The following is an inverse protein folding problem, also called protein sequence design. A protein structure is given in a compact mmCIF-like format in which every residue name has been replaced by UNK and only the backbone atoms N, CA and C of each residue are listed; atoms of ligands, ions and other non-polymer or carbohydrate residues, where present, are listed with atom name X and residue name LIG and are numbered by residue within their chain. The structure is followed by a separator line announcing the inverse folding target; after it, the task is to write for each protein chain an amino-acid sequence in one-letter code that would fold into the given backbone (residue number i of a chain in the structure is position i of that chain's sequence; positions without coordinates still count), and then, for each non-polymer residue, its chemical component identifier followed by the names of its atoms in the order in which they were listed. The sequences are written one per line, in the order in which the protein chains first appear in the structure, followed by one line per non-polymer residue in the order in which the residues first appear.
data_IF_185825586894
#
_entry.id   IF_185825586894
#
_cell.length_a   1.000
_cell.length_b   1.000
_cell.length_c   1.000
_cell.angle_alpha   90.00
_cell.angle_beta   90.00
_cell.angle_gamma   90.00
#
_symmetry.space_group_name_H-M   'P 1'
#
loop_
_entity.id
_entity.type
_entity.pdbx_description
1 polymer ?
#
# COMPACT_ATOMS: atom_id res chain seq x y z
N UNK A 1 -0.89 -11.89 -23.19
CA UNK A 1 -1.52 -12.65 -23.65
C UNK A 1 -2.30 -13.48 -25.07
N UNK A 2 -2.39 -12.21 -26.30
CA UNK A 2 -2.22 -12.68 -27.10
C UNK A 2 -0.74 -13.05 -28.07
N UNK A 3 0.58 -12.41 -27.68
CA UNK A 3 1.72 -13.24 -27.51
C UNK A 3 1.84 -14.81 -27.19
N UNK A 4 1.38 -14.96 -25.74
CA UNK A 4 1.58 -16.07 -25.68
C UNK A 4 1.24 -17.37 -26.49
N UNK A 5 -0.73 -17.20 -26.70
CA UNK A 5 -1.11 -17.94 -27.56
C UNK A 5 -0.37 -18.33 -29.28
N UNK A 6 -0.49 -17.36 -29.65
CA UNK A 6 0.21 -17.21 -31.05
C UNK A 6 1.73 -18.31 -30.90
N UNK A 7 2.42 -17.97 -29.95
CA UNK A 7 3.69 -18.60 -29.66
C UNK A 7 3.36 -20.08 -29.55
N UNK A 8 2.26 -20.36 -28.75
CA UNK A 8 1.53 -22.07 -28.86
C UNK A 8 0.90 -22.61 -29.50
N UNK A 9 0.61 -21.76 -30.62
CA UNK A 9 0.58 -22.18 -31.44
C UNK A 9 1.11 -22.64 -32.67
N UNK A 10 2.29 -21.46 -32.41
CA UNK A 10 3.44 -21.78 -33.28
C UNK A 10 4.35 -22.96 -33.07
N UNK A 11 4.55 -23.60 -31.70
CA UNK A 11 5.48 -24.65 -31.50
C UNK A 11 4.03 -25.39 -31.41
N UNK A 12 3.24 -25.78 -30.97
CA UNK A 12 2.11 -27.09 -31.52
C UNK A 12 2.58 -27.14 -32.69
N UNK A 13 2.12 -26.52 -33.91
CA UNK A 13 2.37 -26.82 -34.97
C UNK A 13 3.80 -27.38 -36.12
N UNK A 14 4.81 -26.53 -35.19
CA UNK A 14 6.57 -27.49 -35.66
C UNK A 14 6.46 -28.82 -34.78
N UNK A 15 5.89 -29.25 -33.89
CA UNK A 15 5.83 -30.35 -33.07
C UNK A 15 5.19 -31.29 -33.51
N UNK A 16 3.61 -30.88 -34.27
CA UNK A 16 3.02 -31.93 -35.17
C UNK A 16 4.10 -32.21 -36.48
N UNK A 17 4.23 -31.19 -37.12
CA UNK A 17 5.14 -31.44 -38.44
C UNK A 17 6.31 -32.20 -38.46
N UNK A 18 6.59 -32.67 -37.02
CA UNK A 18 7.99 -33.67 -37.09
C UNK A 18 7.80 -34.81 -36.26
N UNK A 19 6.25 -34.99 -36.15
CA UNK A 19 5.92 -35.81 -34.85
C UNK A 19 6.15 -37.69 -35.50
N UNK A 20 7.16 -37.72 -36.91
CA UNK A 20 7.84 -38.97 -36.68
C UNK A 20 8.85 -38.90 -36.07
N UNK A 21 9.27 -38.12 -36.11
CA UNK A 21 10.80 -38.20 -35.15
C UNK A 21 10.43 -37.71 -33.68
N UNK A 22 9.66 -37.52 -33.25
CA UNK A 22 9.56 -37.14 -31.76
C UNK A 22 9.51 -38.22 -31.13
N UNK A 23 10.72 -38.75 -30.34
CA UNK A 23 10.21 -39.67 -29.19
C UNK A 23 9.90 -39.15 -28.04
N UNK A 24 9.16 -40.42 -27.39
CA UNK A 24 8.46 -40.26 -25.93
C UNK A 24 8.96 -38.74 -25.13
N UNK A 25 10.47 -39.34 -24.78
CA UNK A 25 11.24 -38.07 -23.85
C UNK A 25 10.70 -36.68 -24.19
N UNK A 26 10.49 -36.26 -25.58
CA UNK A 26 10.24 -34.86 -26.11
C UNK A 26 8.90 -34.44 -25.79
N UNK A 27 7.95 -35.14 -26.28
CA UNK A 27 6.29 -35.12 -25.40
C UNK A 27 6.62 -34.70 -24.32
N UNK A 28 7.35 -34.94 -23.18
CA UNK A 28 7.44 -35.74 -21.61
C UNK A 28 7.80 -33.84 -21.49
N UNK A 29 8.85 -33.29 -21.65
CA UNK A 29 9.68 -32.42 -21.70
C UNK A 29 9.01 -31.08 -21.98
N UNK A 30 7.95 -31.19 -23.88
CA UNK A 30 7.11 -30.39 -23.84
C UNK A 30 6.33 -30.03 -23.10
N UNK A 31 5.47 -31.29 -22.61
CA UNK A 31 4.34 -31.01 -21.63
C UNK A 31 4.74 -30.04 -20.33
N UNK A 32 6.36 -30.80 -20.08
CA UNK A 32 6.62 -30.20 -18.79
C UNK A 32 6.65 -28.79 -18.84
N UNK A 33 7.43 -28.01 -19.71
CA UNK A 33 7.82 -26.61 -20.39
C UNK A 33 6.65 -26.28 -20.15
N UNK A 34 5.26 -26.62 -21.39
CA UNK A 34 4.25 -25.88 -21.25
C UNK A 34 3.13 -25.71 -20.10
N UNK A 35 3.54 -26.73 -19.58
CA UNK A 35 3.05 -26.63 -18.03
C UNK A 35 3.50 -25.58 -17.00
N UNK A 36 4.60 -25.65 -16.93
CA UNK A 36 5.88 -24.73 -15.76
C UNK A 36 5.27 -23.49 -16.85
N UNK A 37 5.04 -23.03 -17.60
CA UNK A 37 4.89 -21.38 -18.43
C UNK A 37 3.70 -21.34 -17.83
N UNK A 38 2.85 -21.97 -18.47
CA UNK A 38 1.25 -21.82 -17.84
C UNK A 38 0.93 -21.20 -16.71
N UNK A 39 1.57 -21.74 -15.33
CA UNK A 39 1.50 -21.86 -14.32
C UNK A 39 2.65 -20.47 -14.01
N UNK A 40 3.26 -20.00 -14.95
CA UNK A 40 4.05 -18.76 -14.25
C UNK A 40 4.17 -17.54 -14.97
N UNK A 41 2.59 -17.25 -15.98
CA UNK A 41 1.74 -16.02 -16.62
C UNK A 41 2.13 -14.77 -15.92
N UNK A 42 2.75 -14.25 -14.85
CA UNK A 42 3.15 -12.85 -14.66
C UNK A 42 4.56 -12.31 -14.19
N UNK A 43 5.45 -13.60 -14.38
CA UNK A 43 6.87 -13.20 -14.31
C UNK A 43 7.57 -13.84 -16.21
N UNK A 44 7.86 -12.50 -16.44
CA UNK A 44 8.68 -12.23 -18.06
C UNK A 44 9.14 -14.14 -18.63
N UNK A 45 8.93 -14.54 -19.68
CA UNK A 45 9.10 -15.94 -20.34
C UNK A 45 10.07 -16.60 -20.20
N UNK A 46 10.24 -17.29 -19.21
CA UNK A 46 11.41 -18.13 -18.78
C UNK A 46 11.09 -19.21 -19.98
N UNK A 47 9.64 -19.74 -20.50
CA UNK A 47 9.38 -20.85 -21.18
C UNK A 47 9.53 -20.20 -22.75
N UNK A 48 9.31 -19.09 -23.37
CA UNK A 48 9.29 -18.89 -24.47
C UNK A 48 10.44 -19.61 -25.09
N UNK A 49 11.51 -19.87 -24.50
CA UNK A 49 12.37 -21.00 -24.82
C UNK A 49 13.27 -21.98 -24.47
N UNK A 50 11.98 -22.92 -23.93
CA UNK A 50 12.45 -24.50 -24.36
C UNK A 50 11.58 -24.89 -25.62
N UNK A 51 10.89 -23.68 -26.03
CA UNK A 51 10.90 -23.68 -27.40
C UNK A 51 11.68 -23.46 -28.58
N UNK A 52 12.84 -22.61 -28.39
CA UNK A 52 13.88 -22.98 -29.19
C UNK A 52 14.63 -24.39 -29.29
N UNK A 53 14.93 -25.80 -27.68
CA UNK A 53 15.04 -26.50 -26.89
C UNK A 53 14.52 -27.64 -27.73
N UNK A 54 13.33 -27.35 -28.11
CA UNK A 54 12.90 -27.81 -29.26
C UNK A 54 12.70 -28.25 -30.72
N UNK A 55 13.76 -27.03 -30.92
CA UNK A 55 14.11 -27.07 -32.07
C UNK A 55 14.68 -28.60 -32.63
N UNK A 56 13.98 -29.55 -31.77
CA UNK A 56 13.60 -30.89 -32.72
C UNK A 56 12.72 -30.23 -33.70
N UNK A 57 13.43 -31.68 -34.99
CA UNK A 57 14.77 -32.14 -35.15
C UNK A 57 15.52 -32.04 -36.44
N UNK A 58 16.56 -31.41 -36.30
CA UNK A 58 18.12 -31.90 -37.21
C UNK A 58 18.58 -31.35 -36.65
N UNK A 59 18.72 -32.46 -35.73
CA UNK A 59 20.57 -32.40 -34.63
C UNK A 59 21.07 -33.75 -36.08
N UNK A 60 21.61 -33.61 -36.89
CA UNK A 60 22.10 -34.88 -37.93
C UNK A 60 22.87 -35.47 -36.77
N UNK A 61 22.99 -37.00 -36.65
CA UNK A 61 22.81 -38.18 -35.55
C UNK A 61 24.53 -38.15 -36.13
N UNK A 62 25.51 -37.58 -36.73
CA UNK A 62 26.43 -37.78 -37.49
C UNK A 62 27.99 -36.44 -36.48
N UNK A 63 27.80 -36.22 -35.54
CA UNK A 63 28.73 -35.73 -34.66
C UNK A 63 29.02 -36.03 -33.36
N UNK A 64 29.95 -35.18 -32.44
CA UNK A 64 30.20 -35.55 -31.45
C UNK A 64 29.23 -36.51 -30.14
N UNK A 65 27.93 -36.15 -30.58
CA UNK A 65 27.06 -36.67 -29.10
C UNK A 65 26.27 -37.77 -29.73
N UNK A 66 26.89 -38.45 -30.85
CA UNK A 66 26.60 -39.69 -31.31
C UNK A 66 26.94 -40.67 -30.21
N UNK A 67 27.79 -40.83 -29.68
CA UNK A 67 28.13 -41.76 -28.85
C UNK A 67 27.57 -41.86 -27.38
N UNK A 68 26.56 -40.85 -27.34
CA UNK A 68 26.54 -40.66 -25.94
C UNK A 68 25.15 -41.70 -25.98
N UNK A 69 24.92 -42.58 -24.97
CA UNK A 69 24.36 -43.62 -24.72
C UNK A 69 23.41 -43.03 -24.02
N UNK A 70 21.97 -42.15 -24.37
CA UNK A 70 21.09 -41.59 -23.75
C UNK A 70 20.10 -41.98 -22.84
N UNK A 71 19.79 -43.45 -22.94
CA UNK A 71 19.22 -44.34 -21.35
C UNK A 71 19.71 -43.99 -20.28
N UNK A 72 21.52 -43.45 -21.04
CA UNK A 72 21.91 -43.26 -19.05
C UNK A 72 21.40 -42.25 -18.58
N UNK A 73 20.87 -41.73 -18.94
CA UNK A 73 20.57 -39.99 -18.60
C UNK A 73 19.81 -39.79 -18.30
N UNK A 74 18.44 -40.59 -18.33
CA UNK A 74 17.52 -40.69 -17.89
C UNK A 74 17.12 -40.37 -16.44
N UNK A 75 17.98 -41.17 -15.81
CA UNK A 75 17.70 -40.96 -14.04
C UNK A 75 17.79 -39.73 -14.17
N UNK A 76 18.91 -39.21 -14.43
CA UNK A 76 19.05 -37.74 -13.96
C UNK A 76 18.22 -36.53 -14.56
N UNK A 77 17.57 -36.62 -15.93
CA UNK A 77 16.32 -36.44 -16.46
C UNK A 77 15.39 -36.10 -15.31
N UNK A 78 14.89 -37.34 -15.20
CA UNK A 78 14.03 -37.31 -13.97
C UNK A 78 13.75 -36.64 -12.37
N UNK A 79 15.54 -36.81 -12.40
CA UNK A 79 15.79 -36.08 -10.56
C UNK A 79 15.22 -34.87 -10.81
N UNK A 80 16.19 -34.52 -12.02
CA UNK A 80 15.96 -33.11 -12.14
C UNK A 80 14.66 -32.52 -12.33
N UNK A 81 13.79 -33.24 -13.03
CA UNK A 81 11.94 -33.25 -12.72
C UNK A 81 11.38 -33.18 -11.81
N UNK A 82 11.76 -34.40 -10.95
CA UNK A 82 11.14 -34.49 -9.21
C UNK A 82 12.05 -33.46 -8.47
N UNK A 83 13.21 -32.95 -8.63
CA UNK A 83 13.82 -31.98 -8.31
C UNK A 83 12.93 -30.90 -8.29
N UNK A 84 13.11 -30.24 -9.65
CA UNK A 84 12.14 -29.42 -10.02
C UNK A 84 10.81 -29.14 -9.26
N UNK A 85 10.19 -30.02 -9.64
CA UNK A 85 7.92 -30.39 -8.89
C UNK A 85 8.93 -30.26 -7.39
N UNK A 86 9.72 -30.73 -6.69
CA UNK A 86 9.52 -30.63 -5.00
C UNK A 86 10.07 -28.98 -5.15
N UNK A 87 11.28 -28.48 -5.71
CA UNK A 87 11.65 -26.80 -5.36
C UNK A 87 10.15 -26.01 -5.50
N UNK A 88 8.99 -26.40 -6.57
CA UNK A 88 7.99 -25.73 -6.75
C UNK A 88 7.08 -26.19 -5.48
N UNK A 89 6.46 -27.46 -5.48
CA UNK A 89 5.36 -27.81 -4.28
C UNK A 89 6.13 -27.05 -2.75
N UNK A 90 7.30 -27.26 -2.57
CA UNK A 90 7.94 -26.96 -1.76
C UNK A 90 8.51 -25.51 -1.27
N UNK A 91 7.99 -24.34 -2.32
CA UNK A 91 8.43 -23.40 -2.13
C UNK A 91 9.69 -22.79 -2.19
N UNK A 92 10.73 -23.33 -2.21
CA UNK A 92 12.17 -23.44 -1.96
C UNK A 92 12.72 -22.86 -3.41
N UNK A 93 11.53 -22.46 -4.52
CA UNK A 93 12.40 -21.87 -5.73
C UNK A 93 12.20 -20.23 -5.30
N UNK A 94 11.40 -19.75 -4.23
CA UNK A 94 11.76 -18.79 -4.03
C UNK A 94 12.71 -18.30 -3.15
N UNK A 95 12.70 -18.95 -2.83
CA UNK A 95 14.73 -18.97 -1.78
C UNK A 95 15.38 -19.08 -2.90
N UNK A 96 15.56 -19.88 -3.08
CA UNK A 96 17.08 -20.05 -4.34
C UNK A 96 16.77 -18.51 -5.45
N UNK A 97 16.14 -18.27 -5.90
CA UNK A 97 15.66 -17.20 -6.85
C UNK A 97 16.06 -15.46 -6.33
N UNK A 98 15.79 -15.78 -5.05
CA UNK A 98 15.25 -14.33 -4.01
C UNK A 98 14.39 -13.76 -4.00
N UNK A 99 13.27 -14.33 -4.59
CA UNK A 99 11.81 -14.14 -4.62
C UNK A 99 10.85 -14.23 -3.25
N UNK A 100 11.77 -14.26 -2.60
CA UNK A 100 11.17 -14.32 -1.26
C UNK A 100 9.52 -13.93 -0.79
N UNK A 101 9.81 -12.48 -1.36
CA UNK A 101 8.47 -12.15 -1.55
C UNK A 101 6.83 -12.54 -1.64
N UNK A 102 7.35 -13.39 -3.03
CA UNK A 102 6.16 -13.99 -3.11
C UNK A 102 5.75 -15.85 -2.78
N UNK A 103 6.75 -15.89 -1.90
CA UNK A 103 6.29 -17.44 -1.42
C UNK A 103 5.80 -17.48 -0.68
N UNK A 104 4.45 -18.54 -0.66
CA UNK A 104 3.11 -19.09 0.07
C UNK A 104 3.50 -19.12 1.50
N UNK A 105 3.94 -18.50 2.58
CA UNK A 105 4.43 -18.75 3.57
C UNK A 105 3.69 -18.77 5.31
N UNK A 106 4.11 -19.72 5.67
CA UNK A 106 3.86 -19.38 7.07
C UNK A 106 5.33 -18.42 8.05
N UNK A 107 6.14 -18.31 7.54
CA UNK A 107 7.20 -17.26 8.15
C UNK A 107 7.09 -15.98 7.85
N UNK A 108 6.21 -15.42 7.83
CA UNK A 108 5.88 -13.36 8.21
C UNK A 108 6.56 -12.80 7.51
N UNK A 109 7.74 -12.87 6.33
CA UNK A 109 8.26 -12.05 5.89
C UNK A 109 7.83 -11.56 4.44
N UNK A 110 7.34 -12.58 3.55
CA UNK A 110 6.40 -12.41 2.18
C UNK A 110 5.00 -11.14 2.99
N UNK A 111 4.30 -11.81 4.45
CA UNK A 111 3.00 -11.07 4.56
C UNK A 111 3.18 -9.41 4.63
N UNK A 112 4.43 -8.94 4.55
CA UNK A 112 4.45 -7.64 4.85
C UNK A 112 3.74 -6.64 3.20
N UNK A 113 3.44 -7.38 2.40
CA UNK A 113 3.44 -6.72 1.37
C UNK A 113 2.27 -7.25 0.41
N UNK A 114 1.76 -8.46 0.90
CA UNK A 114 0.57 -9.21 0.05
C UNK A 114 -0.43 -9.42 0.96
N UNK A 115 -1.89 -9.49 0.43
CA UNK A 115 -3.05 -9.17 1.00
C UNK A 115 -3.50 -10.95 1.26
N UNK A 116 -2.61 -11.99 2.09
CA UNK A 116 -3.07 -13.22 1.88
C UNK A 116 -4.13 -13.72 3.24
N UNK A 117 -3.70 -13.05 4.38
CA UNK A 117 -4.87 -13.70 5.01
C UNK A 117 -6.37 -12.87 4.60
N UNK A 118 -6.26 -11.40 4.36
CA UNK A 118 -7.30 -11.20 3.35
C UNK A 118 -8.11 -12.09 2.40
N UNK A 119 -6.96 -12.58 1.57
CA UNK A 119 -7.38 -13.71 0.27
C UNK A 119 -8.01 -14.73 0.83
N UNK A 120 -7.09 -15.24 2.10
CA UNK A 120 -8.01 -16.42 2.57
C UNK A 120 -9.14 -16.33 3.26
N UNK A 121 -9.65 -15.46 4.40
CA UNK A 121 -10.55 -15.02 4.36
C UNK A 121 -11.65 -15.18 3.67
N UNK A 122 -11.48 -14.43 2.28
CA UNK A 122 -12.49 -14.53 1.35
C UNK A 122 -12.72 -15.79 0.67
N UNK A 123 -11.70 -16.88 0.79
CA UNK A 123 -11.84 -18.18 0.31
C UNK A 123 -12.72 -19.05 1.11
N UNK A 124 -12.05 -18.88 2.05
CA UNK A 124 -12.61 -20.30 3.40
C UNK A 124 -13.80 -20.06 3.67
N UNK A 125 -14.42 -18.69 3.84
CA UNK A 125 -15.98 -18.33 3.67
C UNK A 125 -16.63 -17.76 2.50
N UNK A 126 -15.98 -18.28 1.64
CA UNK A 126 -16.64 -18.64 0.15
C UNK A 126 -17.48 -17.29 -0.31
N UNK A 127 -16.57 -16.31 -0.03
CA UNK A 127 -17.04 -14.90 0.19
C UNK A 127 -17.39 -13.99 -1.37
N UNK A 128 -17.86 -14.15 -2.18
CA UNK A 128 -18.05 -13.71 -3.88
C UNK A 128 -18.65 -12.53 -4.40
N UNK A 129 -17.60 -11.75 -4.94
CA UNK A 129 -17.86 -10.54 -5.54
C UNK A 129 -17.13 -9.68 -6.32
N UNK A 130 -17.73 -8.88 -6.97
CA UNK A 130 -16.09 -7.80 -7.46
C UNK A 130 -15.60 -7.06 -6.22
N UNK A 131 -14.55 -7.06 -6.84
CA UNK A 131 -13.30 -6.38 -5.45
C UNK A 131 -12.66 -5.46 -6.25
N UNK A 132 -12.88 -3.96 -5.48
CA UNK A 132 -11.92 -2.98 -5.60
C UNK A 132 -10.83 -3.12 -5.05
N UNK A 133 -8.84 -3.64 -5.19
CA UNK A 133 -7.83 -3.46 -4.65
C UNK A 133 -7.35 -2.27 -4.72
N UNK A 134 -6.22 -1.95 -3.86
CA UNK A 134 -5.18 -1.32 -3.92
C UNK A 134 -4.65 -1.68 -5.04
N UNK A 135 -3.67 -0.88 -5.97
CA UNK A 135 -2.84 -1.05 -7.07
C UNK A 135 -1.66 -2.36 -6.31
N UNK A 136 -1.28 -2.04 -5.18
CA UNK A 136 0.06 -3.10 -4.94
C UNK A 136 -0.64 -4.72 -5.48
N UNK A 137 -1.53 -4.31 -4.34
CA UNK A 137 -2.15 -5.88 -4.20
C UNK A 137 -2.38 -6.95 -5.88
N UNK A 138 -2.75 -6.11 -6.66
CA UNK A 138 -3.45 -6.27 -8.02
C UNK A 138 -2.76 -7.69 -8.46
N UNK A 139 -1.45 -7.43 -8.72
CA UNK A 139 -0.42 -8.73 -9.19
C UNK A 139 -0.88 -10.05 -8.51
N UNK A 140 -0.84 -9.83 -7.08
CA UNK A 140 -1.51 -11.44 -6.16
C UNK A 140 -2.44 -11.50 -6.06
N UNK A 141 -3.75 -11.03 -6.29
CA UNK A 141 -4.99 -10.80 -6.00
C UNK A 141 -5.51 -11.62 -7.56
N UNK A 142 -4.96 -11.20 -8.19
CA UNK A 142 -5.34 -11.71 -9.93
C UNK A 142 -4.55 -13.17 -9.89
N UNK A 143 -3.30 -13.52 -9.54
CA UNK A 143 -2.51 -14.57 -9.71
C UNK A 143 -3.49 -15.50 -7.91
N UNK A 144 -3.50 -15.28 -7.20
CA UNK A 144 -4.23 -15.69 -5.75
C UNK A 144 -5.61 -16.74 -6.67
N UNK A 145 -7.01 -15.78 -7.25
CA UNK A 145 -8.26 -16.26 -7.47
C UNK A 145 -8.41 -16.50 -8.72
N UNK A 146 -7.17 -16.73 -9.58
CA UNK A 146 -7.15 -17.38 -11.38
C UNK A 146 -7.41 -18.75 -11.06
N UNK A 147 -8.62 -19.14 -12.24
CA UNK A 147 -9.33 -18.41 -12.61
C UNK A 147 -10.58 -17.67 -12.65
N UNK A 148 -11.13 -18.57 -11.38
CA UNK A 148 -12.28 -17.78 -10.83
C UNK A 148 -13.11 -16.82 -10.27
N UNK A 149 -11.95 -15.56 -9.92
CA UNK A 149 -12.13 -14.27 -9.98
C UNK A 149 -11.73 -13.52 -10.86
N UNK A 150 -12.88 -12.22 -11.27
CA UNK A 150 -12.19 -11.34 -12.00
C UNK A 150 -12.09 -10.18 -10.64
N UNK A 151 -10.63 -9.53 -11.22
CA UNK A 151 -9.98 -8.44 -10.16
C UNK A 151 -10.05 -7.05 -10.79
N UNK A 152 -10.34 -6.44 -9.83
CA UNK A 152 -10.81 -4.61 -10.58
C UNK A 152 -9.64 -4.26 -11.39
N UNK A 153 -8.34 -4.41 -10.65
CA UNK A 153 -7.27 -3.82 -11.80
C UNK A 153 -5.77 -4.78 -11.13
N UNK A 154 -5.22 -5.30 -12.10
CA UNK A 154 -4.16 -6.31 -11.72
C UNK A 154 -2.66 -5.65 -12.10
N UNK A 155 -2.87 -4.36 -12.67
CA UNK A 155 -1.54 -3.26 -13.04
C UNK A 155 -0.65 -3.57 -13.91
N UNK A 156 -1.37 -4.24 -14.92
CA UNK A 156 -0.87 -4.07 -16.44
C UNK A 156 -1.85 -2.46 -16.75
N UNK A 157 -1.04 -2.13 -16.99
CA UNK A 157 -0.80 -0.32 -17.23
C UNK A 157 -1.06 -0.16 -18.83
N UNK A 158 -0.32 -1.44 -19.71
CA UNK A 158 -0.76 -1.42 -20.74
C UNK A 158 -2.27 -1.61 -21.44
N UNK A 159 -3.26 -2.11 -20.28
CA UNK A 159 -4.83 -2.56 -20.62
C UNK A 159 -5.79 -1.35 -20.24
N UNK A 160 -4.83 -1.05 -19.52
CA UNK A 160 -6.02 1.01 -18.92
C UNK A 160 -5.61 1.77 -19.79
N UNK A 161 -7.20 2.39 -20.26
CA UNK A 161 -6.55 4.07 -21.08
C UNK A 161 -5.69 5.08 -19.33
N UNK A 162 -5.08 5.86 -19.63
CA UNK A 162 -4.51 6.72 -19.32
C UNK A 162 -5.47 7.44 -18.31
N UNK A 163 -6.61 7.82 -18.32
CA UNK A 163 -7.60 8.61 -17.79
C UNK A 163 -8.29 8.09 -16.66
N UNK A 164 -8.47 6.54 -17.35
CA UNK A 164 -9.43 5.18 -16.15
C UNK A 164 -8.04 4.89 -14.95
N UNK A 165 -6.60 4.91 -15.43
CA UNK A 165 -6.11 4.76 -14.49
C UNK A 165 -5.28 5.51 -13.82
N UNK A 166 -5.40 6.81 -14.35
CA UNK A 166 -4.91 8.28 -12.98
C UNK A 166 -6.46 8.32 -12.30
N UNK A 167 -7.58 7.87 -12.71
CA UNK A 167 -8.98 8.01 -11.97
C UNK A 167 -8.87 7.35 -11.00
N UNK A 168 -8.47 6.04 -11.19
CA UNK A 168 -8.19 4.69 -10.33
C UNK A 168 -7.35 5.19 -8.92
N UNK A 169 -5.79 5.76 -9.81
CA UNK A 169 -4.70 5.94 -8.61
C UNK A 169 -5.10 6.96 -7.51
N UNK A 170 -6.14 8.16 -8.27
CA UNK A 170 -6.83 9.06 -7.39
C UNK A 170 -7.76 8.37 -6.34
N UNK A 171 -8.65 7.37 -6.92
CA UNK A 171 -9.71 6.87 -6.23
C UNK A 171 -9.16 5.98 -4.80
N UNK A 172 -7.85 5.61 -5.04
CA UNK A 172 -7.08 5.02 -3.99
C UNK A 172 -7.35 5.43 -2.56
N UNK A 173 -7.23 6.99 -2.28
CA UNK A 173 -7.33 7.61 -1.69
C UNK A 173 -8.58 8.74 -1.81
N UNK A 174 -8.97 9.36 -2.83
CA UNK A 174 -10.14 10.12 -2.55
C UNK A 174 -11.61 9.60 -2.58
N UNK A 175 -12.37 9.84 -2.04
CA UNK A 175 -13.58 9.22 -2.09
C UNK A 175 -14.91 9.60 -2.86
N UNK A 176 -14.89 10.48 -3.48
CA UNK A 176 -15.49 10.97 -4.54
C UNK A 176 -15.30 10.36 -6.30
N UNK A 177 -13.81 10.02 -6.59
CA UNK A 177 -13.63 9.28 -7.48
C UNK A 177 -13.56 7.89 -7.16
N UNK A 178 -13.25 7.26 -6.54
CA UNK A 178 -14.01 6.27 -5.59
C UNK A 178 -15.65 5.45 -5.56
N UNK A 179 -16.09 6.82 -5.20
CA UNK A 179 -18.00 6.71 -5.72
C UNK A 179 -18.04 6.71 -6.72
N UNK A 180 -17.55 7.59 -7.83
CA UNK A 180 -17.99 7.50 -9.11
C UNK A 180 -17.88 6.66 -10.11
N UNK A 181 -16.27 5.68 -9.56
CA UNK A 181 -15.93 4.19 -10.37
C UNK A 181 -16.94 3.38 -9.43
N UNK A 182 -17.48 3.05 -8.20
CA UNK A 182 -18.25 2.09 -7.52
C UNK A 182 -19.72 2.11 -7.95
N UNK A 183 -20.10 3.65 -8.89
CA UNK A 183 -21.24 3.19 -9.34
C UNK A 183 -21.14 2.82 -10.81
N UNK A 184 -20.17 3.15 -11.21
CA UNK A 184 -19.63 2.65 -13.07
C UNK A 184 -19.38 0.92 -12.49
N UNK A 185 -18.99 0.53 -11.48
CA UNK A 185 -18.04 -0.93 -11.80
C UNK A 185 -18.87 -1.48 -11.08
N UNK A 186 -19.82 -1.12 -10.01
CA UNK A 186 -20.59 -1.99 -8.73
C UNK A 186 -19.84 -2.85 -8.19
N UNK A 187 -18.54 -2.83 -7.65
CA UNK A 187 -17.52 -3.56 -6.67
C UNK A 187 -18.60 -3.74 -5.49
N UNK A 188 -18.36 -4.53 -4.61
CA UNK A 188 -19.28 -5.35 -3.33
C UNK A 188 -18.44 -5.34 -2.34
N UNK A 189 -17.33 -5.34 -2.85
CA UNK A 189 -16.02 -6.32 -1.65
C UNK A 189 -14.85 -4.92 -2.06
N UNK A 190 -14.37 -4.59 -0.96
CA UNK A 190 -13.78 -3.70 -0.70
C UNK A 190 -11.83 -4.23 -0.21
N UNK A 191 -10.86 -4.33 -0.95
CA UNK A 191 -10.18 -5.07 -0.06
C UNK A 191 -8.56 -4.13 -0.07
N UNK A 192 -8.36 -3.21 1.09
CA UNK A 192 -6.97 -2.24 0.83
C UNK A 192 -6.12 -2.39 1.98
N UNK A 193 -4.84 -1.98 1.27
CA UNK A 193 -3.67 -1.88 2.12
C UNK A 193 -4.03 -0.61 3.29
N UNK A 194 -3.68 -0.89 4.38
CA UNK A 194 -3.65 0.52 5.26
C UNK A 194 -2.33 0.95 6.03
N UNK A 195 -1.13 -0.03 6.14
CA UNK A 195 0.37 0.08 6.64
C UNK A 195 0.93 1.30 5.89
N UNK A 196 0.44 1.47 4.89
CA UNK A 196 1.14 2.53 4.00
C UNK A 196 0.64 4.19 3.76
N UNK A 197 1.13 5.06 3.52
CA UNK A 197 0.47 6.12 3.04
C UNK A 197 -0.38 6.32 1.15
N UNK A 198 -1.56 6.62 1.22
CA UNK A 198 -2.57 6.57 0.12
C UNK A 198 -3.36 6.06 0.71
N UNK A 199 -4.14 5.71 1.72
CA UNK A 199 -5.46 4.72 1.89
C UNK A 199 -6.41 5.99 3.00
N UNK A 200 -5.59 6.51 3.85
CA UNK A 200 -6.22 6.68 4.95
C UNK A 200 -7.70 7.40 4.61
N UNK A 201 -7.71 8.57 3.99
CA UNK A 201 -8.95 8.91 3.24
C UNK A 201 -10.16 7.97 3.22
N UNK A 202 -10.45 7.43 2.25
CA UNK A 202 -11.02 6.15 1.55
C UNK A 202 -10.98 5.33 3.10
N UNK A 203 -10.41 4.56 3.80
CA UNK A 203 -9.94 3.85 5.05
C UNK A 203 -11.19 4.69 5.93
N UNK A 204 -10.83 5.87 6.49
CA UNK A 204 -12.35 6.75 7.17
C UNK A 204 -13.30 6.45 6.55
N UNK A 205 -13.55 6.71 5.30
CA UNK A 205 -14.65 7.39 4.47
C UNK A 205 -15.59 6.13 4.52
N UNK A 206 -14.96 5.02 4.31
CA UNK A 206 -15.56 3.59 4.27
C UNK A 206 -15.88 2.84 5.80
N UNK A 207 -15.30 3.51 6.86
CA UNK A 207 -15.91 2.78 8.09
C UNK A 207 -16.58 3.77 8.89
N UNK A 208 -16.61 5.20 7.91
CA UNK A 208 -17.72 6.06 8.52
C UNK A 208 -19.56 5.77 7.63
N UNK A 209 -19.26 5.27 6.34
CA UNK A 209 -20.36 5.21 5.67
C UNK A 209 -20.87 3.98 5.79
N UNK A 210 -22.69 4.15 6.23
CA UNK A 210 -23.31 2.99 6.93
C UNK A 210 -23.23 1.69 6.04
N UNK A 211 -22.89 2.11 4.29
CA UNK A 211 -23.04 1.14 3.19
C UNK A 211 -21.97 0.05 3.38
N UNK A 212 -21.35 0.42 3.61
CA UNK A 212 -19.96 -0.39 3.80
C UNK A 212 -19.59 -1.62 5.65
N UNK A 213 -19.07 -1.96 5.70
CA UNK A 213 -18.71 -2.83 6.49
C UNK A 213 -16.84 -3.67 6.87
N UNK A 214 -16.93 -2.93 7.55
CA UNK A 214 -15.22 -3.76 8.24
C UNK A 214 -15.77 -5.10 8.73
N UNK A 215 -14.95 -6.56 7.83
CA UNK A 215 -15.54 -7.35 7.81
C UNK A 215 -13.78 -8.35 8.46
N UNK A 216 -12.89 -7.75 7.82
CA UNK A 216 -11.52 -8.11 8.14
C UNK A 216 -10.66 -7.47 8.47
N UNK A 217 -9.38 -7.61 9.11
CA UNK A 217 -8.67 -6.50 8.89
C UNK A 217 -7.15 -7.51 9.90
N UNK A 218 -5.76 -7.51 9.21
CA UNK A 218 -4.51 -7.94 9.52
C UNK A 218 -3.60 -6.78 9.63
N UNK A 219 -2.67 -7.05 9.75
CA UNK A 219 -1.12 -5.83 9.69
C UNK A 219 -0.93 -5.28 8.72
N UNK A 220 -1.69 -5.50 7.62
CA UNK A 220 -1.53 -5.50 6.11
C UNK A 220 -2.50 -4.75 5.68
N UNK A 221 -3.52 -5.67 5.52
CA UNK A 221 -4.70 -5.62 4.73
C UNK A 221 -6.39 -5.94 5.30
N UNK A 222 -7.56 -5.42 4.96
CA UNK A 222 -8.53 -4.96 5.33
C UNK A 222 -9.38 -5.33 4.10
N UNK A 223 -10.79 -6.14 4.77
CA UNK A 223 -11.66 -6.01 3.88
C UNK A 223 -12.90 -5.28 4.41
N UNK A 224 -13.76 -4.63 3.61
CA UNK A 224 -14.90 -4.23 3.50
C UNK A 224 -16.07 -4.77 2.64
N UNK A 225 -16.71 -5.05 3.02
CA UNK A 225 -18.44 -5.41 2.56
C UNK A 225 -19.28 -4.44 2.18
N UNK A 226 -19.68 -4.11 0.92
CA UNK A 226 -21.36 -3.84 1.06
C UNK A 226 -22.40 -4.01 1.40
N UNK A 227 -22.86 -3.28 1.83
CA UNK A 227 -24.72 -4.07 2.68
C UNK A 227 -25.38 -3.74 2.10
N UNK A 228 -25.55 -4.88 1.19
CA UNK A 228 -26.34 -5.82 0.54
C UNK A 228 -26.98 -7.03 0.67
N UNK A 229 -28.34 -7.36 0.29
CA UNK A 229 -28.88 -8.21 0.86
C UNK A 229 -27.39 -10.42 0.74
N UNK A 230 -27.03 -10.18 0.02
CA UNK A 230 -26.05 -10.96 -0.65
C UNK A 230 -25.14 -10.95 0.60
N UNK A 231 -24.27 -10.06 0.93
CA UNK A 231 -23.16 -9.83 2.02
C UNK A 231 -24.14 -9.99 3.28
N UNK A 232 -24.90 -9.89 3.56
CA UNK A 232 -25.87 -9.55 4.70
C UNK A 232 -25.81 -10.85 6.10
N UNK A 233 -25.21 -11.84 5.65
CA UNK A 233 -24.66 -13.29 6.71
C UNK A 233 -23.44 -13.25 6.71
N UNK A 234 -22.73 -12.73 5.89
CA UNK A 234 -21.25 -12.33 5.99
C UNK A 234 -20.79 -11.19 7.55
N UNK A 235 -21.68 -10.42 6.78
CA UNK A 235 -21.33 -9.14 7.83
C UNK A 235 -22.19 -9.11 9.03
N UNK A 236 -23.31 -10.11 8.92
CA UNK A 236 -23.61 -10.68 10.77
C UNK A 236 -22.67 -11.53 11.47
N UNK A 237 -22.00 -12.15 10.62
CA UNK A 237 -20.77 -13.64 11.24
C UNK A 237 -19.48 -12.68 11.31
N UNK A 238 -19.12 -11.99 10.33
CA UNK A 238 -17.71 -11.31 10.76
C UNK A 238 -17.30 -9.64 11.02
N UNK A 239 -18.80 -8.91 10.46
CA UNK A 239 -19.00 -7.61 10.76
C UNK A 239 -18.58 -6.91 11.86
N UNK A 240 -17.30 -6.45 11.66
CA UNK A 240 -16.52 -5.72 13.20
C UNK A 240 -17.12 -4.44 13.97
N UNK A 241 -17.31 -4.68 15.01
CA UNK A 241 -17.86 -3.48 15.77
C UNK A 241 -16.94 -3.30 17.01
N UNK A 242 -16.17 -2.09 16.68
CA UNK A 242 -15.10 -0.96 17.69
C UNK A 242 -15.65 -1.11 19.00
N UNK A 243 -16.87 -0.98 19.09
CA UNK A 243 -17.85 -0.42 20.94
C UNK A 243 -17.77 -1.52 21.46
N UNK A 244 -17.93 -3.02 20.83
CA UNK A 244 -17.87 -4.28 21.86
C UNK A 244 -16.96 -5.17 21.56
N UNK A 245 -16.12 -4.90 21.03
CA UNK A 245 -14.90 -5.79 20.98
C UNK A 245 -13.54 -4.98 21.61
N UNK A 246 -12.86 -5.91 22.13
CA UNK A 246 -11.94 -6.07 23.18
C UNK A 246 -10.82 -6.01 22.27
N UNK A 247 -9.29 -5.26 22.64
CA UNK A 247 -8.23 -5.84 21.84
C UNK A 247 -7.56 -6.76 22.60
N UNK A 248 -7.21 -7.43 21.25
CA UNK A 248 -6.63 -9.01 21.59
C UNK A 248 -4.79 -8.62 21.41
N UNK A 249 -3.88 -10.02 21.48
CA UNK A 249 -2.93 -10.06 21.45
C UNK A 249 -2.28 -9.70 20.34
N UNK A 250 -3.36 -10.33 19.01
CA UNK A 250 -2.71 -10.47 17.28
C UNK A 250 -3.34 -8.50 17.02
N UNK A 251 -4.27 -7.60 17.89
CA UNK A 251 -3.93 -6.63 17.56
C UNK A 251 -2.97 -5.53 17.94
N UNK A 252 -1.67 -5.80 18.79
CA UNK A 252 -0.77 -5.35 19.46
C UNK A 252 0.05 -5.40 18.26
N UNK A 253 0.04 -4.53 17.44
CA UNK A 253 1.13 -4.38 15.79
C UNK A 253 1.17 -3.27 15.76
N UNK A 254 1.99 -2.41 15.64
CA UNK A 254 2.84 -0.85 14.98
C UNK A 254 1.60 -0.82 13.65
N UNK A 255 1.58 -2.07 12.67
CA UNK A 255 0.44 -1.49 11.72
C UNK A 255 -0.26 -1.63 11.69
N UNK A 256 -1.32 -2.28 12.89
CA UNK A 256 -2.60 -2.93 13.39
C UNK A 256 -3.43 -0.87 13.98
N UNK A 257 -2.35 -0.56 14.94
CA UNK A 257 -2.41 0.57 15.71
C UNK A 257 -2.39 2.22 15.08
N UNK A 258 -1.68 2.00 13.89
CA UNK A 258 -1.87 2.93 12.59
C UNK A 258 -3.11 2.90 12.13
N UNK A 259 -3.44 1.37 11.63
CA UNK A 259 -4.77 1.27 11.27
C UNK A 259 -6.01 1.96 11.90
N UNK A 260 -6.48 1.82 13.31
CA UNK A 260 -6.87 1.98 14.04
C UNK A 260 -6.82 3.94 13.81
N UNK A 261 -5.86 4.17 13.76
CA UNK A 261 -5.35 5.62 14.01
C UNK A 261 -6.42 6.21 12.42
N UNK A 262 -6.15 5.67 11.64
CA UNK A 262 -6.50 5.82 9.85
C UNK A 262 -8.16 6.00 9.62
N UNK A 263 -8.77 4.81 10.80
CA UNK A 263 -10.40 4.58 10.55
C UNK A 263 -11.01 5.90 11.45
N UNK A 264 -10.30 6.12 12.68
CA UNK A 264 -10.67 6.85 13.84
C UNK A 264 -11.10 6.48 14.91
N UNK A 265 -10.56 5.58 15.04
CA UNK A 265 -10.53 4.27 16.40
C UNK A 265 -9.78 4.40 17.12
N UNK A 266 -9.80 6.14 17.77
CA UNK A 266 -8.38 6.62 18.72
C UNK A 266 -8.33 5.92 19.85
N UNK A 267 -9.63 5.25 20.63
CA UNK A 267 -9.43 4.58 22.06
C UNK A 267 -8.39 3.59 21.77
N UNK A 268 -9.13 2.63 20.39
CA UNK A 268 -7.86 1.49 20.32
C UNK A 268 -6.34 1.39 19.67
N UNK A 269 -6.46 2.69 18.88
CA UNK A 269 -5.01 3.28 18.72
C UNK A 269 -4.17 3.21 19.88
N UNK A 270 -4.57 4.00 20.71
CA UNK A 270 -3.85 4.33 22.39
C UNK A 270 -3.55 3.06 22.96
N UNK A 271 -4.68 2.38 23.32
CA UNK A 271 -4.51 1.36 24.01
C UNK A 271 -3.06 0.40 23.51
N UNK A 272 -3.48 0.37 22.19
CA UNK A 272 -2.72 -0.39 20.79
C UNK A 272 -0.99 0.28 21.46
N UNK A 273 -0.71 1.23 21.41
CA UNK A 273 0.83 1.69 21.56
C UNK A 273 1.12 1.66 22.78
N UNK A 274 0.38 2.00 24.16
CA UNK A 274 0.59 1.81 24.99
C UNK A 274 1.34 0.48 25.30
N UNK A 275 0.37 -0.50 25.24
CA UNK A 275 0.94 -1.76 24.89
C UNK A 275 1.89 -2.04 24.09
N UNK A 276 2.35 -1.79 23.10
CA UNK A 276 3.34 -1.95 22.53
C UNK A 276 4.58 -0.97 23.18
N UNK A 277 4.54 0.17 23.35
CA UNK A 277 5.47 1.16 24.93
C UNK A 277 6.25 -0.18 26.19
N UNK A 278 4.54 -0.23 26.37
CA UNK A 278 5.33 -1.08 28.00
C UNK A 278 6.23 -2.37 27.27
N UNK A 279 5.67 -3.08 26.21
CA UNK A 279 6.87 -4.38 25.69
C UNK A 279 8.18 -3.78 25.25
N UNK A 280 8.13 -2.35 24.62
CA UNK A 280 9.48 -1.82 23.80
C UNK A 280 9.70 -0.16 24.28
N UNK A 281 9.82 0.37 25.58
CA UNK A 281 10.02 1.51 25.95
C UNK A 281 10.70 2.87 24.84
N UNK A 282 11.75 1.98 23.87
CA UNK A 282 12.36 3.45 22.90
C UNK A 282 11.81 3.14 21.73
N UNK A 283 10.93 2.62 21.25
CA UNK A 283 10.39 2.38 19.82
C UNK A 283 9.75 4.31 19.75
N UNK A 284 10.64 4.91 19.22
CA UNK A 284 10.38 6.15 18.86
C UNK A 284 8.96 6.33 17.64
N UNK A 285 9.05 5.98 17.05
CA UNK A 285 7.76 6.06 15.98
C UNK A 285 6.27 5.93 17.20
N UNK A 286 6.14 4.97 17.40
CA UNK A 286 5.49 4.52 18.62
C UNK A 286 4.74 5.34 19.17
N UNK A 287 5.93 5.82 20.47
CA UNK A 287 5.88 6.90 21.40
C UNK A 287 5.59 8.17 20.73
N UNK A 288 6.08 8.32 19.68
CA UNK A 288 5.65 9.95 19.02
C UNK A 288 4.24 9.85 18.67
N UNK A 289 3.61 8.66 17.57
CA UNK A 289 2.28 8.57 17.49
C UNK A 289 1.07 8.89 18.87
N UNK A 290 1.80 7.73 20.06
CA UNK A 290 0.80 8.19 21.32
C UNK A 290 1.18 9.39 21.49
N UNK A 291 1.99 10.01 21.54
CA UNK A 291 2.33 11.96 21.90
C UNK A 291 1.48 12.32 21.47
N UNK A 292 1.22 12.14 19.60
CA UNK A 292 0.40 12.89 18.94
C UNK A 292 -1.63 12.51 19.26
N UNK A 293 -1.53 11.47 19.78
CA UNK A 293 -3.02 11.17 20.26
C UNK A 293 -3.07 12.29 21.12
N UNK A 294 -2.45 11.83 22.41
CA UNK A 294 -2.56 13.14 23.63
C UNK A 294 -2.59 14.41 23.67
N UNK A 295 -1.86 15.04 22.45
CA UNK A 295 -1.99 16.47 21.82
C UNK A 295 -3.16 16.98 21.35
N UNK A 296 -3.54 15.59 20.47
CA UNK A 296 -4.94 16.10 19.74
C UNK A 296 -6.30 15.98 20.90
N UNK A 297 -6.09 15.27 21.93
CA UNK A 297 -7.37 14.57 22.84
C UNK A 297 -6.95 15.74 23.86
N UNK A 298 -6.40 16.78 24.07
CA UNK A 298 -5.87 17.31 24.70
C UNK A 298 -5.09 17.47 26.53
N UNK A 299 -4.67 15.60 26.47
CA UNK A 299 -3.67 15.60 27.09
C UNK A 299 -2.66 15.94 27.37
N UNK A 300 -1.85 17.58 27.33
CA UNK A 300 -0.92 17.96 26.52
C UNK A 300 0.50 17.74 27.51
N UNK A 301 0.06 17.85 29.00
CA UNK A 301 1.04 17.26 30.01
C UNK A 301 1.48 15.72 29.53
N UNK A 302 0.59 14.93 29.33
CA UNK A 302 0.75 13.89 29.27
C UNK A 302 2.13 13.52 27.91
N UNK A 303 1.64 13.97 26.78
CA UNK A 303 2.38 14.41 25.31
C UNK A 303 3.76 14.74 25.79
N UNK A 304 3.81 15.71 26.43
CA UNK A 304 5.20 16.24 27.06
C UNK A 304 5.93 15.69 27.56
N UNK A 305 5.63 14.83 28.67
CA UNK A 305 5.95 14.07 29.51
C UNK A 305 6.61 13.01 28.68
N UNK A 306 6.20 12.26 28.26
CA UNK A 306 6.78 10.84 27.33
C UNK A 306 7.29 11.56 25.90
N UNK A 307 7.18 12.23 25.42
CA UNK A 307 8.36 13.11 24.52
C UNK A 307 9.30 13.43 25.36
N UNK A 308 9.33 13.70 26.29
CA UNK A 308 11.22 14.26 27.18
C UNK A 308 11.56 13.00 27.46
N UNK A 309 11.04 12.06 27.46
CA UNK A 309 11.62 10.46 28.00
C UNK A 309 12.03 10.43 26.59
N UNK A 310 11.49 10.06 25.43
CA UNK A 310 11.77 9.63 24.47
C UNK A 310 12.73 10.52 24.03
N UNK A 311 13.25 11.70 24.15
CA UNK A 311 14.49 12.72 23.68
C UNK A 311 15.26 12.32 25.19
N UNK A 312 15.34 11.84 25.69
CA UNK A 312 16.30 11.39 26.65
C UNK A 312 17.29 10.44 25.98
N UNK A 313 16.56 9.55 25.29
CA UNK A 313 16.75 8.08 24.23
C UNK A 313 17.17 8.75 23.63
N UNK A 314 16.39 9.79 22.56
CA UNK A 314 16.52 9.85 20.99
C UNK A 314 16.95 11.81 20.96
N UNK A 315 17.60 12.19 21.61
CA UNK A 315 17.82 13.42 21.27
C UNK A 315 18.10 14.33 19.98
N UNK A 316 18.53 13.51 19.33
CA UNK A 316 18.60 14.11 17.85
C UNK A 316 17.40 14.30 16.63
N UNK A 317 16.19 13.29 17.24
CA UNK A 317 14.85 13.47 16.49
C UNK A 317 14.25 14.66 16.17
N UNK A 318 14.44 15.17 14.85
CA UNK A 318 13.59 16.46 14.96
C UNK A 318 11.92 15.93 14.80
N UNK A 319 11.26 15.29 14.46
CA UNK A 319 10.04 14.69 14.75
C UNK A 319 10.05 14.56 16.16
N UNK A 320 10.16 14.60 17.40
CA UNK A 320 10.09 14.74 18.77
C UNK A 320 10.17 16.00 19.26
N UNK A 321 11.26 17.17 18.65
CA UNK A 321 11.41 18.39 19.07
C UNK A 321 10.19 19.05 18.42
N UNK A 322 9.75 18.59 16.97
CA UNK A 322 8.37 19.58 16.34
C UNK A 322 6.83 19.27 17.30
N UNK A 323 6.78 17.91 17.50
CA UNK A 323 5.77 17.18 18.36
C UNK A 323 5.66 17.81 19.94
N UNK A 324 7.16 18.26 20.53
CA UNK A 324 7.42 18.65 21.36
C UNK A 324 6.99 20.08 21.69
N UNK A 325 7.56 20.88 20.85
CA UNK A 325 6.78 22.37 20.78
C UNK A 325 5.74 22.22 20.61
N UNK A 326 5.27 21.39 19.41
CA UNK A 326 3.40 21.49 19.22
C UNK A 326 2.56 21.24 20.79
N UNK A 327 2.87 20.41 21.26
CA UNK A 327 2.36 20.20 22.58
C UNK A 327 2.34 21.59 23.91
N UNK A 328 3.80 21.98 23.71
CA UNK A 328 3.60 23.44 24.61
C UNK A 328 3.03 24.42 23.77
N UNK A 329 2.61 24.79 22.62
CA UNK A 329 1.99 25.74 22.25
C UNK A 329 0.70 25.38 22.12
N UNK A 330 0.08 24.09 22.66
CA UNK A 330 -1.24 23.43 23.18
C UNK A 330 -1.19 24.14 24.51
N UNK A 331 -0.36 24.28 25.10
CA UNK A 331 -0.25 24.96 26.50
C UNK A 331 0.01 26.35 26.48
N UNK A 332 -0.13 27.30 25.43
CA UNK A 332 0.22 28.54 25.40
C UNK A 332 1.48 28.67 25.81
N UNK A 333 2.59 27.83 26.16
CA UNK A 333 3.59 27.93 26.33
C UNK A 333 4.25 28.68 25.47
N UNK A 334 4.78 30.07 24.55
CA UNK A 334 5.02 30.08 23.34
C UNK A 334 6.11 29.44 23.31
N UNK A 335 7.05 30.85 24.21
CA UNK A 335 8.72 30.26 24.57
C UNK A 335 9.16 29.30 24.28
N UNK A 336 8.59 28.30 25.20
CA UNK A 336 9.04 26.46 25.01
C UNK A 336 8.67 26.16 23.60
N UNK A 337 7.68 26.39 22.70
CA UNK A 337 7.31 25.87 22.03
C UNK A 337 8.19 26.27 20.67
N UNK A 338 8.48 27.64 20.63
CA UNK A 338 9.59 28.42 19.94
C UNK A 338 10.52 27.43 19.74
N UNK A 339 11.52 26.98 21.09
CA UNK A 339 12.67 26.91 21.43
C UNK A 339 12.66 25.50 20.29
N UNK A 340 11.83 24.88 20.79
CA UNK A 340 11.83 22.99 20.61
C UNK A 340 11.54 23.41 18.97
N UNK A 341 10.87 23.67 18.70
CA UNK A 341 9.98 24.10 16.78
C UNK A 341 11.57 24.62 16.13
N UNK A 342 12.10 25.63 16.59
CA UNK A 342 13.66 25.90 16.04
C UNK A 342 14.80 24.79 16.27
N UNK A 343 14.93 24.14 17.15
CA UNK A 343 15.13 23.34 17.14
C UNK A 343 15.09 21.93 16.18
N UNK A 344 14.09 21.39 16.14
CA UNK A 344 13.46 20.46 15.35
C UNK A 344 13.94 21.14 13.76
N UNK A 345 13.60 21.94 13.18
CA UNK A 345 14.06 22.79 12.06
C UNK A 345 15.56 22.75 11.67
N UNK A 346 16.22 23.30 12.77
CA UNK A 346 17.85 23.04 13.34
C UNK A 346 18.47 21.23 11.90
N UNK A 347 17.85 20.51 12.87
CA UNK A 347 17.67 19.06 12.68
C UNK A 347 17.31 18.66 11.42
N UNK A 348 16.05 18.89 11.21
CA UNK A 348 15.50 18.66 9.80
C UNK A 348 14.46 20.12 9.04
N UNK A 349 15.07 20.43 8.62
CA UNK A 349 14.38 21.87 8.01
C UNK A 349 13.11 21.70 6.87
N UNK A 350 13.24 19.95 6.63
CA UNK A 350 11.41 19.51 5.75
C UNK A 350 10.81 19.15 6.66
N UNK A 351 11.12 19.64 7.85
CA UNK A 351 9.65 19.04 8.73
C UNK A 351 8.36 20.20 8.39
N UNK A 352 7.49 20.03 7.60
CA UNK A 352 6.03 20.64 7.10
C UNK A 352 5.65 21.18 8.33
N UNK A 353 5.11 20.60 9.53
CA UNK A 353 4.38 20.88 10.94
C UNK A 353 5.14 21.83 11.66
N UNK A 354 6.60 21.98 11.83
CA UNK A 354 7.34 22.51 12.63
C UNK A 354 7.22 23.83 11.69
N UNK A 355 7.60 23.83 9.99
CA UNK A 355 7.57 25.46 9.29
C UNK A 355 5.97 26.39 9.75
N UNK A 356 4.73 25.70 9.61
CA UNK A 356 3.66 26.01 9.89
C UNK A 356 3.44 26.22 11.54
N UNK A 357 3.86 25.60 12.32
CA UNK A 357 3.33 25.87 13.56
C UNK A 357 4.86 27.39 14.13
N UNK A 358 5.74 27.08 13.64
CA UNK A 358 6.81 28.11 14.02
C UNK A 358 6.35 29.38 13.54
N UNK A 359 5.77 29.54 11.84
CA UNK A 359 5.10 30.55 11.24
C UNK A 359 3.91 31.52 12.14
N UNK A 360 2.91 30.16 12.51
CA UNK A 360 2.00 30.82 13.57
C UNK A 360 2.41 31.33 14.72
N UNK A 361 3.63 30.80 15.24
CA UNK A 361 3.90 31.47 16.68
C UNK A 361 4.80 32.83 16.19
N UNK A 362 5.40 33.12 15.16
CA UNK A 362 6.20 33.95 15.13
C UNK A 362 5.39 34.89 14.58
N UNK A 363 3.69 34.86 13.97
CA UNK A 363 2.50 35.64 13.38
C UNK A 363 1.98 36.40 14.66
N UNK A 364 1.91 35.31 15.81
CA UNK A 364 1.35 35.67 16.97
C UNK A 364 2.02 36.81 17.80
N UNK A 365 3.55 36.68 17.20
CA UNK A 365 4.66 37.34 18.27
C UNK A 365 4.80 38.75 17.50
N UNK A 366 3.89 39.03 16.38
CA UNK A 366 4.04 40.02 15.51
C UNK A 366 5.39 40.29 14.71
N UNK A 367 6.28 38.91 14.76
CA UNK A 367 7.59 38.94 13.90
C UNK A 367 6.92 38.51 12.53
N UNK A 368 6.20 38.79 11.85
CA UNK A 368 5.61 39.25 10.19
C UNK A 368 6.29 38.47 9.13
N UNK A 369 8.02 39.21 9.54
CA UNK A 369 8.43 38.54 7.85
C UNK A 369 8.97 37.32 8.22
N UNK A 370 9.22 36.61 9.57
CA UNK A 370 9.92 35.41 9.49
C UNK A 370 8.47 34.64 9.89
N UNK A 371 7.36 35.08 10.23
CA UNK A 371 6.31 34.21 9.66
C UNK A 371 6.17 34.25 8.25
N UNK A 372 6.20 34.87 7.04
CA UNK A 372 6.01 35.07 5.59
C UNK A 372 7.27 33.94 5.57
N UNK A 373 8.47 33.89 5.98
CA UNK A 373 9.60 32.83 5.57
C UNK A 373 9.61 31.33 5.82
N UNK A 374 8.74 31.14 6.64
CA UNK A 374 8.03 29.99 7.27
C UNK A 374 7.01 29.37 6.48
N UNK A 375 6.21 30.15 6.09
CA UNK A 375 4.90 29.45 5.27
C UNK A 375 5.41 29.53 3.69
N UNK A 376 6.56 30.30 3.42
CA UNK A 376 7.06 30.06 2.21
C UNK A 376 7.57 28.73 1.97
N UNK A 377 8.54 28.59 2.65
CA UNK A 377 8.95 27.15 3.13
C UNK A 377 8.08 26.11 3.48
N UNK A 378 6.96 26.45 4.26
CA UNK A 378 6.12 25.60 4.25
C UNK A 378 5.56 24.95 2.61
N UNK A 379 4.76 25.86 2.18
CA UNK A 379 4.17 26.02 0.55
C UNK A 379 5.38 25.13 -0.66
N UNK A 380 6.61 25.43 -0.12
CA UNK A 380 7.67 24.71 -1.20
C UNK A 380 7.62 22.77 -0.53
N UNK A 381 7.13 22.88 0.03
CA UNK A 381 7.10 21.05 0.74
C UNK A 381 5.53 21.04 0.67
N UNK A 382 4.84 21.69 0.41
CA UNK A 382 3.29 21.05 0.05
C UNK A 382 2.75 22.86 -0.38
N UNK A 383 2.93 22.38 -1.71
CA UNK A 383 2.18 23.63 -2.90
C UNK A 383 1.12 23.67 -2.79
N UNK A 384 0.43 22.50 -2.39
CA UNK A 384 -1.78 22.02 -2.71
C UNK A 384 -1.99 22.46 -1.17
N UNK A 385 -1.63 23.44 -0.53
CA UNK A 385 -2.32 23.96 0.67
C UNK A 385 -2.82 24.70 0.66
N UNK A 386 -4.43 25.21 0.16
CA UNK A 386 -5.33 26.39 -0.14
C UNK A 386 -5.05 27.48 0.95
N UNK A 387 -5.05 26.39 2.13
CA UNK A 387 -5.35 27.40 3.63
C UNK A 387 -3.98 28.44 3.98
N UNK A 388 -2.20 27.65 3.49
CA UNK A 388 -1.19 28.52 3.43
C UNK A 388 -1.37 29.47 2.62
N UNK A 389 -2.02 29.54 1.77
CA UNK A 389 -1.66 30.06 1.23
C UNK A 389 -3.04 31.87 0.66
N UNK A 390 -4.05 31.29 1.90
CA UNK A 390 -4.29 32.66 2.26
C UNK A 390 -3.91 32.85 3.22
N UNK A 391 -2.96 32.21 4.26
CA UNK A 391 -2.91 33.23 5.51
C UNK A 391 -1.81 34.22 4.64
N UNK A 392 -0.85 33.48 3.62
CA UNK A 392 -0.02 34.32 3.04
C UNK A 392 -0.75 35.82 2.47
N UNK A 393 -1.47 35.69 1.73
CA UNK A 393 -2.74 36.02 1.32
C UNK A 393 -3.23 37.11 1.90
N UNK A 394 -3.54 36.85 3.15
CA UNK A 394 -4.18 37.81 4.20
C UNK A 394 -2.88 38.44 5.08
N UNK A 395 -1.79 38.03 5.53
CA UNK A 395 -0.33 38.73 5.46
C UNK A 395 0.11 39.87 4.75
N UNK A 396 -0.06 39.71 3.29
CA UNK A 396 0.28 40.72 1.92
C UNK A 396 -0.69 41.74 1.92
N UNK A 397 -1.83 41.21 2.74
CA UNK A 397 -2.85 42.87 2.23
C UNK A 397 -2.43 43.55 3.63
N UNK A 398 -2.32 43.06 5.13
CA UNK A 398 -1.63 43.68 6.03
C UNK A 398 -0.76 44.64 5.71
N UNK A 399 0.32 44.11 4.91
CA UNK A 399 1.61 44.78 4.72
C UNK A 399 1.69 45.68 3.52
N UNK A 400 0.19 45.74 2.90
CA UNK A 400 -0.10 46.64 1.99
C UNK A 400 0.63 46.05 0.76
N UNK A 401 1.43 44.98 0.26
CA UNK A 401 1.74 44.33 -0.83
C UNK A 401 0.41 43.36 -1.37
N UNK A 402 -0.45 44.34 -1.88
CA UNK A 402 -1.71 43.57 -2.83
C UNK A 402 -1.53 42.88 -3.87
N UNK A 403 -0.08 43.00 -4.82
CA UNK A 403 0.20 41.96 -6.03
C UNK A 403 0.11 40.67 -5.46
N UNK A 404 1.16 40.55 -4.32
CA UNK A 404 1.16 39.15 -3.67
C UNK A 404 0.39 38.90 -3.10
N UNK A 405 -0.72 39.62 -1.97
CA UNK A 405 -2.02 38.74 -1.49
C UNK A 405 -2.48 38.12 -2.71
N UNK A 406 -3.07 39.26 -3.95
CA UNK A 406 -3.91 39.02 -4.72
C UNK A 406 -3.05 37.35 -5.71
N UNK A 407 -1.97 37.10 -5.99
CA UNK A 407 -1.30 36.08 -6.75
C UNK A 407 -1.78 34.75 -5.36
N UNK A 408 -1.34 34.93 -4.06
CA UNK A 408 -1.97 33.80 -3.23
C UNK A 408 -3.07 33.78 -2.96
N UNK A 409 -4.35 34.47 -3.09
CA UNK A 409 -5.54 34.40 -3.04
C UNK A 409 -5.94 33.41 -4.33
N UNK A 410 -5.23 33.89 -5.36
CA UNK A 410 -6.14 33.35 -7.04
C UNK A 410 -5.51 31.66 -6.57
N UNK A 411 -4.31 31.12 -5.97
CA UNK A 411 -3.56 30.34 -6.00
C UNK A 411 -4.28 29.40 -4.96
N UNK A 412 -4.97 29.93 -3.90
CA UNK A 412 -6.06 29.80 -2.78
C UNK A 412 -7.30 28.84 -3.48
N UNK A 413 -7.82 29.49 -4.36
CA UNK A 413 -9.07 29.90 -5.15
C UNK A 413 -9.25 28.86 -6.45
N UNK A 414 -7.60 28.66 -6.57
CA UNK A 414 -7.42 27.72 -7.66
C UNK A 414 -7.68 25.80 -7.29
N UNK A 415 -7.08 25.63 -6.08
CA UNK A 415 -6.89 25.30 -5.11
C UNK A 415 -8.08 24.56 -4.80
N UNK A 416 -9.35 25.52 -3.93
CA UNK A 416 -10.00 25.14 -3.14
C UNK A 416 -11.24 25.04 -4.32
N UNK A 417 -11.33 25.55 -5.43
CA UNK A 417 -11.49 25.41 -6.88
C UNK A 417 -11.83 24.02 -7.33
N UNK A 418 -10.32 23.73 -6.91
CA UNK A 418 -10.64 22.25 -7.62
C UNK A 418 -10.70 21.03 -6.42
N UNK A 419 -10.92 21.64 -4.91
CA UNK A 419 -11.69 20.70 -3.72
C UNK A 419 -13.32 21.20 -3.99
N UNK A 420 -13.53 22.43 -4.67
CA UNK A 420 -15.14 22.87 -4.95
C UNK A 420 -15.72 22.54 -6.04
N UNK A 421 -15.29 22.18 -7.39
CA UNK A 421 -15.71 21.42 -8.70
C UNK A 421 -15.67 20.07 -8.40
N UNK A 422 -15.52 19.95 -6.67
CA UNK A 422 -15.26 18.48 -6.12
C UNK A 422 -16.43 18.61 -5.69
N UNK A 423 -17.00 19.70 -5.06
CA UNK A 423 -18.05 19.54 -3.73
C UNK A 423 -19.38 20.15 -4.18
N UNK A 424 -19.57 20.26 -5.61
CA UNK A 424 -21.29 20.42 -6.44
C UNK A 424 -20.96 20.94 -7.46
N UNK A 425 -20.79 20.26 -8.90
CA UNK A 425 -21.76 20.42 -9.49
C UNK A 425 -22.91 19.26 -9.98
N UNK A 426 -23.59 19.95 -9.15
CA UNK A 426 -25.60 19.32 -9.33
C UNK A 426 -25.55 18.37 -10.94
#
# INVERSE_FOLDING_TARGET
YLFFWIFAIFTSFTFIINLKRVKIKHILLFAFSFFSSYMAIRNGPIFIFLGMFTASVNLDERGLLARIDEKKYYPAIILIMIIAIYFFISDKYYDATGQFLFKRTSSGFSRLLIPSGACDFLQENNIDGRIFNTSDFGPYIAYRFYPDKRIFIDTRTDLYKDDFYNLYMRAQNYPNEWRALHKEYGFNIVLLRHFFSGTERILRFLHEDSNWKLVYYDINSCVFLEVIPKNEEFINRFGIDFRAKTLVDSDIGLNTAIFFEKIGEGDFAEKAYVKLLKNNPRLLQTGNNLATIYTNTGRHEEAIRLLEELLQVHPWSAELHANLGTAYLSLRRRQDARLYLEKSLRLNPYLRNACYTLGIIYLEAGEVDRAIGQFVKYLRLNPYNAGVHRILGDIYTQKGLSQKAVSEYNEANALDGKEMGWKGSL
#
